data_IF_416664932910
#
_entry.id   IF_416664932910
#
_cell.length_a   1.000
_cell.length_b   1.000
_cell.length_c   1.000
_cell.angle_alpha   90.00
_cell.angle_beta   90.00
_cell.angle_gamma   90.00
#
_symmetry.space_group_name_H-M   'P 1'
#
loop_
_entity.id
_entity.type
_entity.pdbx_description
1 polymer ?
#
# COMPACT_ATOMS: atom_id res chain seq x y z
N UNK A 1 -29.28 -11.61 -5.21
CA UNK A 1 -28.76 -10.14 -5.45
C UNK A 1 -27.97 -10.13 -3.88
N UNK A 2 -28.72 -10.88 -3.15
CA UNK A 2 -27.95 -10.73 -1.39
C UNK A 2 -26.75 -11.50 -1.32
N UNK A 3 -26.35 -12.66 -1.87
CA UNK A 3 -25.32 -13.34 -2.13
C UNK A 3 -24.19 -13.14 -2.83
N UNK A 4 -24.36 -12.12 -3.40
CA UNK A 4 -23.04 -11.80 -3.91
C UNK A 4 -21.82 -11.19 -3.36
N UNK A 5 -20.33 -11.96 -3.51
CA UNK A 5 -19.17 -11.15 -2.95
C UNK A 5 -18.46 -10.12 -4.42
N UNK A 6 -17.92 -9.12 -3.55
CA UNK A 6 -17.14 -8.55 -4.78
C UNK A 6 -15.94 -9.13 -4.37
N UNK A 7 -14.73 -8.96 -5.75
CA UNK A 7 -13.21 -9.64 -5.52
C UNK A 7 -12.25 -8.56 -6.33
N UNK A 8 -11.31 -8.56 -5.48
CA UNK A 8 -10.58 -7.54 -6.32
C UNK A 8 -9.63 -8.75 -6.79
N UNK A 9 -8.87 -8.84 -8.21
CA UNK A 9 -8.30 -9.96 -8.40
C UNK A 9 -7.18 -9.53 -8.85
N UNK A 10 -6.09 -10.10 -8.73
CA UNK A 10 -4.44 -9.70 -9.45
C UNK A 10 -4.52 -10.51 -10.44
N UNK A 11 -3.88 -10.58 -11.68
CA UNK A 11 -3.66 -11.18 -12.51
C UNK A 11 -1.99 -10.69 -13.49
N UNK A 12 -1.24 -9.95 -12.69
CA UNK A 12 -0.08 -9.48 -13.37
C UNK A 12 1.21 -9.72 -12.72
N UNK A 13 2.34 -9.31 -13.00
CA UNK A 13 3.49 -9.89 -12.10
C UNK A 13 3.85 -9.33 -11.10
N UNK A 14 3.03 -7.99 -10.40
CA UNK A 14 3.59 -7.34 -9.33
C UNK A 14 3.01 -8.49 -8.23
N UNK A 15 4.22 -8.89 -7.68
CA UNK A 15 3.61 -9.78 -6.84
C UNK A 15 5.00 -11.09 -6.94
N UNK A 16 5.74 -11.79 -7.72
CA UNK A 16 6.42 -12.41 -7.55
C UNK A 16 8.36 -11.68 -7.96
N UNK A 17 8.27 -10.98 -8.19
CA UNK A 17 10.10 -10.34 -8.40
C UNK A 17 10.27 -9.73 -7.32
N UNK A 18 11.58 -10.25 -6.37
CA UNK A 18 11.80 -9.51 -4.97
C UNK A 18 12.84 -8.47 -5.39
N UNK A 19 13.59 -8.10 -6.69
CA UNK A 19 14.39 -7.67 -6.98
C UNK A 19 13.70 -5.93 -6.84
N UNK A 20 12.97 -5.67 -7.14
CA UNK A 20 12.48 -4.55 -7.30
C UNK A 20 11.51 -4.24 -5.55
N UNK A 21 11.11 -4.98 -5.19
CA UNK A 21 10.67 -5.21 -3.58
C UNK A 21 11.64 -4.64 -2.77
N UNK A 22 13.22 -5.22 -3.09
CA UNK A 22 14.56 -4.61 -2.42
C UNK A 22 14.68 -3.03 -3.22
N UNK A 23 14.66 -3.39 -4.16
CA UNK A 23 14.89 -1.63 -4.65
C UNK A 23 13.78 -0.84 -3.57
N UNK A 24 12.90 -1.25 -3.70
CA UNK A 24 11.80 0.43 -3.48
C UNK A 24 12.44 0.02 -1.15
N UNK A 25 12.77 -0.88 -0.96
CA UNK A 25 13.46 -1.13 0.46
C UNK A 25 14.27 -0.07 0.67
N UNK A 26 15.13 0.01 -0.07
CA UNK A 26 16.73 0.58 -0.40
C UNK A 26 16.80 2.25 -0.57
N UNK A 27 15.38 2.56 -1.56
CA UNK A 27 15.04 3.80 -1.65
C UNK A 27 14.07 4.16 -0.73
N UNK A 28 13.68 4.13 0.65
CA UNK A 28 13.20 3.87 1.65
C UNK A 28 14.06 4.24 2.66
N UNK A 29 15.23 3.15 2.83
CA UNK A 29 16.18 3.30 3.62
C UNK A 29 16.98 4.74 3.39
N UNK A 30 17.32 5.16 2.28
CA UNK A 30 17.95 6.02 1.45
C UNK A 30 17.53 7.55 1.74
N UNK A 31 16.16 7.55 1.65
CA UNK A 31 15.55 8.47 2.21
C UNK A 31 15.77 8.71 3.57
N UNK A 32 15.29 7.76 4.29
CA UNK A 32 15.32 7.68 5.91
C UNK A 32 16.47 8.11 6.12
N UNK A 33 17.84 7.51 5.96
CA UNK A 33 18.98 8.40 5.89
C UNK A 33 19.47 9.42 5.50
N UNK A 34 18.98 9.97 4.63
CA UNK A 34 19.25 11.44 4.16
C UNK A 34 17.87 12.39 4.47
N UNK A 35 16.81 11.75 4.77
CA UNK A 35 16.21 12.58 6.10
C UNK A 35 17.10 13.39 7.29
N UNK A 36 17.26 12.02 7.95
CA UNK A 36 18.40 11.97 9.16
C UNK A 36 19.44 13.22 8.93
N UNK A 37 20.41 12.92 8.12
CA UNK A 37 21.81 13.94 7.65
C UNK A 37 21.12 15.22 7.03
N UNK A 38 20.17 15.83 6.73
CA UNK A 38 20.14 17.06 6.20
C UNK A 38 18.79 17.68 7.40
N UNK A 39 18.20 16.90 7.99
CA UNK A 39 17.43 17.79 8.88
C UNK A 39 17.55 17.46 10.42
N UNK A 40 18.54 16.83 11.00
CA UNK A 40 18.81 16.41 12.05
C UNK A 40 17.94 15.96 12.92
N UNK A 41 17.26 15.21 11.94
CA UNK A 41 15.46 14.38 12.78
C UNK A 41 15.90 12.86 12.34
N UNK A 42 15.07 12.30 13.57
CA UNK A 42 14.56 10.50 13.55
C UNK A 42 13.55 10.43 13.29
N UNK A 43 12.50 11.30 12.53
CA UNK A 43 10.95 10.94 12.19
C UNK A 43 10.72 10.11 11.06
N UNK A 44 11.14 9.73 9.89
CA UNK A 44 11.81 9.00 9.39
C UNK A 44 12.16 7.65 9.87
N UNK A 45 12.77 7.55 10.56
CA UNK A 45 13.54 6.29 11.10
C UNK A 45 12.62 5.79 11.85
N UNK A 46 11.85 6.44 12.52
CA UNK A 46 10.81 5.94 13.66
C UNK A 46 9.39 5.26 12.53
N UNK A 47 8.85 6.46 12.18
CA UNK A 47 8.05 5.65 10.39
C UNK A 47 8.75 4.56 9.96
N UNK A 48 9.58 4.52 9.67
CA UNK A 48 10.04 3.23 8.80
C UNK A 48 9.85 2.09 9.30
N UNK A 49 10.71 2.12 11.20
CA UNK A 49 10.51 0.76 11.99
C UNK A 49 9.09 0.58 12.49
N UNK A 50 8.24 1.13 12.31
CA UNK A 50 6.75 1.20 13.14
C UNK A 50 5.95 0.87 11.81
N UNK A 51 6.18 1.42 10.68
CA UNK A 51 5.21 0.58 9.53
C UNK A 51 6.19 -0.88 9.06
N UNK A 52 7.29 -0.85 9.28
CA UNK A 52 8.00 -2.60 9.06
C UNK A 52 7.49 -3.35 10.10
N UNK A 53 7.16 -2.49 11.42
CA UNK A 53 6.55 -3.85 12.77
C UNK A 53 5.66 -4.60 12.11
N UNK A 54 4.54 -3.23 11.56
CA UNK A 54 2.99 -2.95 11.04
C UNK A 54 3.00 -4.12 9.81
N UNK A 55 3.18 -3.73 8.66
CA UNK A 55 2.85 -3.94 7.80
C UNK A 55 3.52 -5.37 7.56
N UNK A 56 4.97 -5.99 8.53
CA UNK A 56 5.33 -7.21 7.85
C UNK A 56 4.44 -8.13 8.85
N UNK A 57 3.49 -7.66 10.20
CA UNK A 57 2.95 -8.54 11.00
C UNK A 57 1.78 -8.99 10.18
N UNK A 58 1.13 -7.77 9.23
CA UNK A 58 -0.14 -7.68 8.33
C UNK A 58 0.12 -8.71 7.24
N UNK A 59 1.31 -8.67 6.71
CA UNK A 59 1.92 -9.55 5.37
C UNK A 59 2.14 -11.03 5.81
N UNK A 60 2.21 -11.27 7.25
CA UNK A 60 2.74 -12.78 7.78
C UNK A 60 0.96 -13.24 8.37
N UNK A 61 0.08 -12.58 8.72
CA UNK A 61 -1.37 -13.02 9.10
C UNK A 61 -2.00 -13.26 7.27
N UNK A 62 -1.88 -12.54 6.20
CA UNK A 62 -2.09 -12.69 5.16
C UNK A 62 -1.25 -14.58 4.69
N UNK A 63 -0.07 -14.29 4.74
CA UNK A 63 0.17 -15.41 4.42
C UNK A 63 -0.14 -17.07 5.27
N UNK A 64 -0.43 -16.53 6.69
CA UNK A 64 -0.68 -17.79 7.61
C UNK A 64 -2.24 -18.19 7.37
N UNK A 65 -3.20 -16.63 6.91
CA UNK A 65 -4.53 -17.25 6.47
C UNK A 65 -4.92 -17.48 4.97
N UNK A 66 -3.40 -18.30 3.93
CA UNK A 66 -3.75 -18.61 2.88
C UNK A 66 -4.26 -17.28 2.08
N UNK A 67 -4.77 -16.04 2.36
CA UNK A 67 -5.18 -15.12 1.81
C UNK A 67 -4.01 -14.74 0.83
N UNK A 68 -3.03 -14.66 0.69
CA UNK A 68 -1.57 -14.47 0.20
C UNK A 68 -1.16 -15.51 -0.01
N UNK A 69 -0.92 -16.56 -0.81
CA UNK A 69 0.24 -17.63 -1.86
C UNK A 69 1.70 -16.39 -2.28
N UNK A 70 2.75 -16.83 -1.59
CA UNK A 70 3.95 -16.45 -1.71
C UNK A 70 4.69 -17.12 -2.65
N UNK A 71 4.37 -18.09 -3.99
CA UNK A 71 4.83 -19.21 -4.18
C UNK A 71 6.28 -18.75 -4.98
N UNK A 72 6.33 -18.11 -6.03
CA UNK A 72 7.73 -17.20 -6.50
C UNK A 72 8.41 -16.28 -5.51
N UNK A 73 9.35 -16.58 -4.76
CA UNK A 73 10.17 -15.62 -3.78
C UNK A 73 11.61 -16.17 -4.09
N UNK A 74 12.03 -15.21 -5.50
CA UNK A 74 13.35 -15.59 -6.27
C UNK A 74 14.16 -13.96 -5.86
N UNK A 75 15.31 -13.72 -5.51
CA UNK A 75 15.67 -12.67 -5.45
C UNK A 75 17.48 -13.05 -6.34
N UNK A 76 17.45 -12.48 -7.32
CA UNK A 76 18.10 -12.49 -8.21
C UNK A 76 18.48 -14.02 -8.54
N UNK A 77 17.62 -14.49 -8.79
CA UNK A 77 17.31 -16.33 -9.11
C UNK A 77 17.49 -16.88 -7.70
N UNK A 78 18.09 -16.13 -6.93
CA UNK A 78 18.02 -17.35 -5.74
C UNK A 78 16.72 -17.54 -4.81
N UNK A 79 16.33 -18.76 -4.66
CA UNK A 79 15.04 -19.25 -3.61
C UNK A 79 15.33 -18.36 -1.71
N UNK A 80 14.75 -16.96 -1.53
CA UNK A 80 15.11 -16.78 -0.09
C UNK A 80 13.73 -17.65 0.61
N UNK A 81 13.84 -17.69 1.67
CA UNK A 81 12.95 -18.80 2.63
C UNK A 81 11.70 -17.14 3.57
N UNK A 82 11.13 -17.70 3.97
CA UNK A 82 9.80 -17.03 4.02
C UNK A 82 10.00 -16.18 5.24
N UNK A 83 11.10 -16.00 6.42
CA UNK A 83 11.12 -14.94 7.10
C UNK A 83 11.87 -13.94 6.53
N UNK A 84 11.99 -13.78 5.25
CA UNK A 84 13.18 -12.80 4.60
C UNK A 84 12.03 -12.43 3.49
N UNK A 85 11.40 -13.13 3.09
CA UNK A 85 10.39 -12.77 2.06
C UNK A 85 9.33 -11.90 2.45
N UNK A 86 8.64 -12.30 3.53
CA UNK A 86 7.04 -11.45 4.19
C UNK A 86 7.99 -10.32 4.76
N UNK A 87 9.13 -10.02 5.67
CA UNK A 87 10.06 -8.86 5.87
C UNK A 87 9.86 -7.95 4.46
N UNK A 88 10.47 -8.50 3.49
CA UNK A 88 10.88 -7.94 2.44
C UNK A 88 10.02 -7.07 1.60
N UNK A 89 8.59 -8.11 1.66
CA UNK A 89 7.60 -7.59 1.41
C UNK A 89 7.14 -6.53 1.97
N UNK A 90 6.71 -6.92 3.65
CA UNK A 90 6.66 -5.69 4.23
C UNK A 90 7.00 -3.91 3.90
N UNK A 91 8.62 -4.50 3.83
CA UNK A 91 9.11 -2.76 3.88
C UNK A 91 8.72 -2.28 2.71
N UNK A 92 8.87 -3.27 1.31
CA UNK A 92 8.68 -2.92 0.12
C UNK A 92 7.14 -2.14 -0.34
N UNK A 93 6.25 -3.22 -0.12
CA UNK A 93 4.85 -2.62 -0.54
C UNK A 93 4.05 -1.29 0.69
N UNK A 94 4.29 -1.91 2.06
CA UNK A 94 4.14 -0.50 3.16
C UNK A 94 4.79 0.14 3.37
N UNK A 95 6.22 -0.37 4.50
CA UNK A 95 7.06 1.12 4.39
C UNK A 95 7.40 1.98 3.49
N UNK A 96 7.95 1.54 2.23
CA UNK A 96 8.53 2.61 1.31
C UNK A 96 7.51 3.23 0.83
N UNK A 97 6.32 3.04 0.80
CA UNK A 97 4.97 4.06 0.21
C UNK A 97 4.63 4.67 1.31
N UNK A 98 4.49 4.76 2.57
CA UNK A 98 4.22 5.29 3.21
C UNK A 98 5.83 6.42 3.49
N UNK A 99 7.13 6.15 3.20
CA UNK A 99 7.88 6.66 3.50
C UNK A 99 7.81 7.90 2.13
N UNK A 100 7.66 7.47 1.32
CA UNK A 100 7.46 8.27 -0.25
C UNK A 100 6.27 9.37 0.36
N UNK A 101 5.33 8.89 0.40
CA UNK A 101 3.92 9.37 1.25
C UNK A 101 4.57 10.70 1.64
N UNK A 102 5.42 10.57 2.90
CA UNK A 102 5.54 11.57 3.47
C UNK A 102 6.37 11.97 3.40
N UNK A 103 7.67 11.92 2.27
CA UNK A 103 8.58 12.47 1.79
C UNK A 103 8.42 13.62 0.95
N UNK A 104 7.42 13.35 -0.02
CA UNK A 104 6.11 14.03 -0.98
C UNK A 104 5.86 15.49 -0.18
N UNK A 105 5.20 14.87 1.01
CA UNK A 105 4.22 16.07 1.73
C UNK A 105 4.79 16.94 2.58
N UNK A 106 6.38 16.57 3.06
CA UNK A 106 7.25 16.98 3.59
C UNK A 106 7.67 18.17 2.89
N UNK A 107 8.16 17.50 1.96
CA UNK A 107 8.65 18.61 0.55
C UNK A 107 7.65 19.85 -0.11
N UNK A 108 6.30 19.52 0.00
CA UNK A 108 4.95 20.05 -0.02
C UNK A 108 5.08 21.32 0.82
N UNK A 109 5.01 20.89 2.33
CA UNK A 109 5.02 21.33 3.12
C UNK A 109 5.88 22.90 3.20
N UNK A 110 7.19 22.63 3.16
CA UNK A 110 8.13 22.90 2.74
C UNK A 110 8.04 24.28 1.94
N UNK A 111 7.79 25.58 1.58
CA UNK A 111 7.77 26.65 0.54
C UNK A 111 9.15 26.60 0.02
N UNK A 112 10.41 26.57 0.36
CA UNK A 112 11.47 26.57 -0.31
C UNK A 112 11.47 25.20 -1.43
N UNK A 113 10.79 24.11 -0.89
CA UNK A 113 11.23 22.57 -1.60
C UNK A 113 9.83 22.37 -2.55
N UNK A 114 8.83 22.76 -2.15
CA UNK A 114 7.96 22.69 -2.57
C UNK A 114 7.59 22.11 -4.32
N UNK A 115 8.34 22.92 -5.42
CA UNK A 115 8.67 22.36 -6.36
C UNK A 115 9.45 21.02 -6.59
N UNK A 116 10.10 20.54 -5.84
CA UNK A 116 10.83 18.95 -5.72
C UNK A 116 9.81 17.96 -5.21
N UNK A 117 8.88 18.44 -4.49
CA UNK A 117 7.52 17.60 -4.18
C UNK A 117 6.85 17.23 -5.50
N UNK A 118 6.27 17.98 -6.24
CA UNK A 118 5.94 18.50 -7.84
C UNK A 118 6.88 17.36 -8.54
N UNK A 119 8.12 17.54 -8.74
CA UNK A 119 9.07 16.53 -9.59
C UNK A 119 8.98 15.26 -8.87
N UNK A 120 8.93 15.45 -7.54
CA UNK A 120 9.20 13.77 -7.12
C UNK A 120 7.96 13.12 -7.53
N UNK A 121 6.66 13.67 -7.16
CA UNK A 121 6.04 13.02 -7.03
C UNK A 121 5.42 12.38 -8.97
N UNK A 122 5.95 13.18 -9.54
CA UNK A 122 5.59 12.66 -11.30
C UNK A 122 6.64 11.58 -11.38
N UNK A 123 8.25 11.65 -10.74
CA UNK A 123 8.66 10.55 -11.14
C UNK A 123 8.44 9.23 -10.72
N UNK A 124 7.63 9.55 -9.44
CA UNK A 124 7.70 8.26 -8.51
C UNK A 124 6.36 7.98 -9.82
N UNK A 125 5.11 8.65 -9.85
CA UNK A 125 4.14 7.77 -11.50
C UNK A 125 4.67 7.93 -11.91
N UNK A 126 5.67 8.59 -12.75
CA UNK A 126 6.13 7.81 -14.17
C UNK A 126 7.22 6.58 -13.86
N UNK A 127 7.68 6.17 -12.74
CA UNK A 127 8.56 4.96 -12.65
C UNK A 127 7.15 3.68 -11.94
N UNK A 128 6.30 4.17 -11.51
CA UNK A 128 5.01 3.44 -11.69
C UNK A 128 4.63 2.78 -12.97
N UNK A 129 3.93 3.83 -13.57
CA UNK A 129 3.81 3.55 -14.65
C UNK A 129 4.43 2.94 -15.87
N UNK A 130 5.69 3.20 -16.00
CA UNK A 130 7.40 2.47 -16.70
C UNK A 130 6.81 1.26 -15.78
N UNK A 131 6.91 0.39 -15.23
CA UNK A 131 6.83 -1.16 -14.34
C UNK A 131 6.08 -1.19 -14.45
N UNK A 132 4.52 -0.86 -14.85
CA UNK A 132 3.76 -1.84 -14.87
C UNK A 132 3.16 -1.72 -16.47
N UNK A 133 3.52 -0.66 -17.18
CA UNK A 133 3.36 -1.03 -19.08
C UNK A 133 4.77 -1.44 -19.27
N UNK A 134 6.03 -2.58 -18.56
CA UNK A 134 6.85 -2.77 -19.22
C UNK A 134 7.13 -4.08 -19.64
N UNK A 135 5.94 -4.65 -19.25
CA UNK A 135 5.09 -6.40 -19.95
C UNK A 135 3.91 -6.19 -20.53
N UNK A 136 3.78 -5.17 -21.46
CA UNK A 136 2.52 -4.64 -21.63
C UNK A 136 0.91 -4.80 -21.03
N UNK A 137 0.11 -4.49 -22.13
CA UNK A 137 -1.15 -4.66 -21.19
C UNK A 137 -1.93 -6.30 -21.48
N UNK A 138 -2.52 -6.69 -19.94
CA UNK A 138 -2.70 -7.97 -19.76
C UNK A 138 -4.02 -7.46 -20.60
N UNK A 139 -4.87 -9.02 -20.66
CA UNK A 139 -6.35 -9.12 -20.77
C UNK A 139 -6.82 -9.91 -19.65
N UNK A 140 -7.85 -9.44 -18.84
CA UNK A 140 -8.20 -9.73 -17.66
C UNK A 140 -9.12 -11.39 -17.69
N UNK A 141 -8.01 -12.35 -17.11
CA UNK A 141 -9.05 -13.77 -17.33
C UNK A 141 -10.11 -13.97 -16.09
N UNK A 142 -11.17 -13.60 -16.49
CA UNK A 142 -12.17 -13.34 -15.49
C UNK A 142 -12.75 -14.86 -15.78
N UNK A 143 -13.12 -15.06 -14.23
CA UNK A 143 -13.46 -16.27 -13.71
C UNK A 143 -12.59 -17.22 -14.08
N UNK A 144 -11.14 -17.22 -14.77
CA UNK A 144 -10.28 -17.86 -14.74
C UNK A 144 -8.81 -18.43 -12.91
N UNK A 145 -8.33 -19.12 -13.75
CA UNK A 145 -7.19 -18.98 -12.77
C UNK A 145 -6.25 -18.24 -12.71
N UNK A 146 -6.28 -17.34 -11.21
CA UNK A 146 -5.55 -15.80 -11.28
C UNK A 146 -4.57 -16.08 -10.15
N UNK A 147 -3.43 -15.32 -9.61
CA UNK A 147 -2.47 -15.60 -8.78
C UNK A 147 -3.02 -14.97 -7.67
N UNK A 148 -4.45 -14.48 -7.30
CA UNK A 148 -4.65 -13.73 -5.77
C UNK A 148 -6.50 -13.39 -6.23
N UNK A 149 -6.87 -13.82 -5.49
CA UNK A 149 -8.38 -13.23 -5.69
C UNK A 149 -8.83 -13.03 -4.35
N UNK A 150 -8.93 -11.98 -4.06
CA UNK A 150 -9.55 -11.74 -2.47
C UNK A 150 -10.87 -10.76 -2.33
N UNK A 151 -11.73 -10.59 -1.92
CA UNK A 151 -13.03 -10.54 -0.92
C UNK A 151 -12.59 -8.57 -0.51
N UNK A 152 -13.98 -8.00 -1.13
CA UNK A 152 -13.24 -6.47 -0.65
C UNK A 152 -13.91 -6.03 0.63
N UNK A 153 -14.96 -6.87 1.05
CA UNK A 153 -15.43 -6.82 2.63
C UNK A 153 -15.17 -8.19 3.31
N UNK A 154 -14.28 -8.94 3.71
CA UNK A 154 -14.42 -9.92 4.35
C UNK A 154 -14.26 -9.48 6.12
N UNK A 155 -15.15 -10.36 6.65
CA UNK A 155 -15.22 -10.40 8.08
C UNK A 155 -13.59 -9.60 8.57
N UNK A 156 -12.79 -9.49 8.71
CA UNK A 156 -11.17 -9.51 8.60
C UNK A 156 -11.15 -7.97 8.48
N UNK A 157 -11.88 -6.74 7.69
CA UNK A 157 -12.53 -5.76 7.43
C UNK A 157 -12.78 -4.74 8.87
N UNK A 158 -13.44 -5.55 9.80
CA UNK A 158 -13.95 -5.01 11.12
C UNK A 158 -12.74 -5.02 11.62
N UNK A 159 -11.33 -5.24 11.26
CA UNK A 159 -10.05 -4.81 12.21
C UNK A 159 -9.26 -3.53 11.72
N UNK A 160 -10.31 -3.61 10.73
CA UNK A 160 -9.82 -1.62 9.71
C UNK A 160 -9.99 -0.36 10.88
N UNK A 161 -10.62 -0.56 11.82
CA UNK A 161 -11.03 0.83 12.46
C UNK A 161 -10.34 0.61 14.07
N UNK A 162 -9.85 -0.68 13.99
CA UNK A 162 -9.06 -0.91 15.26
C UNK A 162 -7.77 -0.61 15.00
N UNK A 163 -7.55 -1.12 13.70
CA UNK A 163 -5.79 -0.62 13.14
C UNK A 163 -6.03 0.78 12.70
N UNK A 164 -6.94 1.76 12.62
CA UNK A 164 -6.48 3.00 12.47
C UNK A 164 -7.03 3.72 13.80
N UNK A 165 -7.86 3.57 14.47
CA UNK A 165 -7.86 3.87 15.98
C UNK A 165 -6.51 4.78 16.62
N UNK A 166 -5.18 4.30 16.76
CA UNK A 166 -4.04 5.36 16.71
C UNK A 166 -4.19 6.65 15.93
N UNK A 167 -4.29 6.50 14.65
CA UNK A 167 -4.17 7.37 13.43
C UNK A 167 -5.41 8.86 14.49
N UNK A 168 -6.42 8.32 14.24
CA UNK A 168 -7.57 8.48 14.72
C UNK A 168 -7.61 9.43 15.97
N UNK A 169 -6.84 8.76 16.93
CA UNK A 169 -6.68 9.32 18.66
C UNK A 169 -5.31 10.47 18.24
N UNK A 170 -4.31 10.41 17.39
CA UNK A 170 -3.72 11.21 17.56
C UNK A 170 -3.82 12.61 16.46
N UNK A 171 -4.94 12.05 15.46
CA UNK A 171 -5.64 13.47 15.05
C UNK A 171 -5.96 14.54 15.78
N UNK A 172 -6.67 14.04 16.52
CA UNK A 172 -7.73 14.77 17.82
C UNK A 172 -6.70 14.93 18.68
N UNK A 173 -6.11 14.77 19.39
CA UNK A 173 -5.02 15.21 20.29
C UNK A 173 -3.81 16.14 19.96
N UNK A 174 -2.87 15.97 18.75
CA UNK A 174 -1.84 16.58 18.28
C UNK A 174 -1.94 18.12 18.07
N UNK A 175 -0.72 19.23 18.37
CA UNK A 175 -0.65 20.38 17.49
C UNK A 175 -1.64 20.70 16.05
N UNK A 176 -1.37 22.03 16.12
CA UNK A 176 -1.73 22.06 14.18
C UNK A 176 -1.20 21.71 13.26
N UNK A 177 0.30 21.99 13.62
CA UNK A 177 1.43 21.73 12.57
C UNK A 177 1.64 20.24 12.42
N UNK A 178 1.52 19.21 13.41
CA UNK A 178 1.50 18.18 13.07
C UNK A 178 0.56 17.54 12.22
N UNK A 179 -0.72 17.91 13.23
CA UNK A 179 -2.26 17.81 12.12
C UNK A 179 -2.13 17.56 10.66
N UNK A 180 -1.47 18.92 10.52
CA UNK A 180 -1.53 19.51 9.06
C UNK A 180 -0.76 18.35 8.28
N UNK A 181 0.24 18.27 8.73
CA UNK A 181 1.13 17.52 8.30
C UNK A 181 1.07 15.74 8.30
N UNK A 182 -0.08 15.65 9.12
CA UNK A 182 -0.59 13.94 8.77
C UNK A 182 -2.01 14.32 7.61
N UNK A 183 -2.90 15.05 7.79
CA UNK A 183 -3.45 15.37 6.53
C UNK A 183 -2.99 15.78 5.42
N UNK A 184 -2.20 16.24 5.10
CA UNK A 184 -1.26 16.16 3.36
C UNK A 184 -0.54 14.91 3.23
N UNK A 185 0.07 14.23 4.19
CA UNK A 185 0.40 12.59 4.38
C UNK A 185 -1.03 12.01 3.77
N UNK A 186 -2.23 11.60 4.72
CA UNK A 186 -3.50 11.52 3.60
C UNK A 186 -3.75 11.71 2.48
N UNK A 187 -3.92 12.75 2.03
CA UNK A 187 -3.90 13.37 0.60
C UNK A 187 -3.22 12.84 -0.10
N UNK A 188 -1.55 12.99 -0.14
CA UNK A 188 -0.48 12.16 -0.93
C UNK A 188 -0.66 11.00 -1.03
N UNK A 189 -1.14 9.99 0.21
CA UNK A 189 -1.23 9.28 -0.03
C UNK A 189 -2.63 8.51 -0.93
N UNK A 190 -3.45 9.09 -0.96
CA UNK A 190 -4.89 8.38 -1.67
C UNK A 190 -4.77 9.01 -2.81
N UNK A 191 -4.03 10.40 -3.51
CA UNK A 191 -3.66 10.58 -4.79
C UNK A 191 -2.85 9.44 -5.02
N UNK A 192 -1.97 9.28 -4.56
CA UNK A 192 -0.79 7.84 -5.30
C UNK A 192 -1.71 6.90 -5.22
N UNK A 193 -2.80 6.24 -4.43
CA UNK A 193 -3.12 4.99 -4.42
C UNK A 193 -4.24 5.11 -4.86
N UNK A 194 -4.83 6.26 -5.95
CA UNK A 194 -5.68 6.30 -6.94
C UNK A 194 -5.38 6.12 -8.02
N UNK A 195 -3.75 6.77 -8.53
CA UNK A 195 -3.31 6.39 -9.64
C UNK A 195 -2.79 5.27 -9.43
N UNK A 196 -2.23 4.73 -8.41
CA UNK A 196 -1.50 3.47 -8.58
C UNK A 196 -2.51 2.52 -9.21
N UNK A 197 -4.18 2.58 -8.33
CA UNK A 197 -5.11 1.36 -8.52
C UNK A 197 -5.84 1.81 -10.38
N UNK A 198 -5.04 3.21 -10.82
CA UNK A 198 -5.83 2.93 -11.56
C UNK A 198 -5.09 2.76 -13.52
N UNK A 199 -3.66 2.46 -12.51
CA UNK A 199 -2.41 1.74 -13.66
C UNK A 199 -2.23 0.85 -13.93
N UNK A 200 -2.93 -0.34 -12.70
CA UNK A 200 -2.95 -1.54 -12.69
C UNK A 200 -4.49 -1.95 -13.52
N UNK A 201 -5.36 -1.40 -13.34
CA UNK A 201 -6.55 -1.31 -13.92
C UNK A 201 -6.39 -1.15 -15.65
N UNK A 202 -5.46 0.28 -15.98
CA UNK A 202 -5.02 0.36 -17.79
C UNK A 202 -4.72 -0.96 -18.28
N UNK A 203 -3.62 -1.42 -17.54
CA UNK A 203 -2.87 -2.32 -17.56
C UNK A 203 -3.11 -3.94 -17.44
N UNK A 204 -4.44 -3.86 -17.15
CA UNK A 204 -5.36 -5.23 -17.22
C UNK A 204 -4.75 -6.10 -16.10
N UNK A 205 -3.94 -5.70 -14.99
CA UNK A 205 -3.32 -6.40 -14.18
C UNK A 205 -4.01 -6.19 -12.96
N UNK A 206 -5.23 -5.86 -12.73
CA UNK A 206 -5.67 -6.15 -11.62
C UNK A 206 -7.81 -5.94 -12.53
N UNK A 207 -8.81 -6.19 -11.72
CA UNK A 207 -9.70 -6.08 -11.84
C UNK A 207 -10.80 -6.35 -10.81
N UNK A 208 -12.19 -5.83 -10.90
CA UNK A 208 -12.98 -6.55 -9.86
C UNK A 208 -13.85 -7.73 -10.45
N UNK A 209 -14.24 -8.45 -10.01
CA UNK A 209 -15.44 -9.59 -10.05
C UNK A 209 -16.23 -9.45 -9.25
N UNK A 210 -17.73 -9.98 -9.79
CA UNK A 210 -18.99 -10.21 -8.71
C UNK A 210 -19.24 -11.49 -9.01
N UNK A 211 -19.00 -12.23 -7.97
CA UNK A 211 -19.63 -13.82 -7.77
C UNK A 211 -19.87 -14.08 -5.88
N UNK A 212 -20.18 -15.34 -6.10
CA UNK A 212 -20.97 -16.24 -4.83
C UNK A 212 -19.81 -16.30 -4.55
N UNK A 213 -19.23 -16.51 -3.13
CA UNK A 213 -18.72 -17.13 -2.14
C UNK A 213 -19.58 -18.19 -1.92
N UNK A 214 -18.70 -19.55 -2.00
CA UNK A 214 -19.76 -21.10 -1.68
C UNK A 214 -19.09 -21.13 0.13
N UNK A 215 -19.59 -22.24 0.38
CA UNK A 215 -19.40 -22.31 1.71
C UNK A 215 -18.12 -23.29 1.89
N UNK A 216 -17.75 -23.82 0.60
CA UNK A 216 -16.68 -24.81 0.35
C UNK A 216 -15.48 -23.67 0.04
N UNK A 217 -15.51 -22.68 0.64
CA UNK A 217 -14.17 -21.57 -0.12
C UNK A 217 -14.29 -21.11 -1.76
N UNK A 218 -15.11 -22.08 -2.81
CA UNK A 218 -14.77 -22.11 -4.12
C UNK A 218 -15.92 -21.32 -4.59
N UNK A 219 -15.21 -20.30 -5.43
CA UNK A 219 -16.05 -19.19 -6.11
C UNK A 219 -16.96 -19.72 -7.20
N UNK A 220 -17.98 -18.99 -7.57
CA UNK A 220 -19.34 -19.44 -9.05
C UNK A 220 -19.36 -18.11 -8.92
N UNK A 221 -20.37 -18.49 -10.34
CA UNK A 221 -20.90 -17.44 -11.20
C UNK A 221 -19.90 -15.77 -11.24
N UNK A 222 -18.71 -16.33 -11.33
CA UNK A 222 -17.44 -15.25 -11.57
C UNK A 222 -17.69 -14.28 -13.02
N UNK A 223 -18.19 -13.22 -13.18
CA UNK A 223 -18.15 -11.86 -13.83
C UNK A 223 -17.19 -10.73 -13.38
N UNK A 224 -17.22 -9.95 -14.73
CA UNK A 224 -16.27 -8.79 -14.29
C UNK A 224 -17.41 -7.58 -13.77
N UNK A 225 -17.22 -7.00 -13.00
CA UNK A 225 -17.70 -5.89 -12.71
C UNK A 225 -18.05 -4.96 -13.60
N UNK A 226 -19.46 -4.07 -13.55
CA UNK A 226 -19.38 -2.99 -14.24
C UNK A 226 -18.69 -1.57 -13.45
N UNK A 227 -18.10 -0.66 -14.53
CA UNK A 227 -17.51 0.52 -14.69
C UNK A 227 -17.54 1.02 -13.30
N UNK A 228 -18.87 1.23 -12.80
CA UNK A 228 -19.56 2.00 -11.25
C UNK A 228 -18.66 1.31 -10.08
N UNK A 229 -19.06 -0.20 -11.19
CA UNK A 229 -18.20 -0.77 -9.46
C UNK A 229 -16.85 -0.88 -9.14
N UNK A 230 -16.75 -1.10 -10.50
CA UNK A 230 -14.50 -0.97 -10.46
C UNK A 230 -14.41 0.41 -9.83
N UNK A 231 -14.94 1.69 -10.63
CA UNK A 231 -13.97 2.63 -9.58
C UNK A 231 -14.63 2.91 -8.68
N UNK A 232 -15.69 2.27 -7.77
CA UNK A 232 -15.87 2.32 -6.32
C UNK A 232 -15.13 1.50 -5.99
N UNK A 233 -14.77 0.37 -5.42
CA UNK A 233 -13.59 -0.63 -5.46
C UNK A 233 -12.25 0.19 -5.18
N UNK A 234 -12.17 0.81 -6.41
CA UNK A 234 -10.89 1.51 -6.52
C UNK A 234 -10.32 3.03 -5.72
N UNK A 235 -11.55 3.63 -5.69
CA UNK A 235 -11.60 4.62 -4.58
C UNK A 235 -12.01 4.06 -2.65
N UNK A 236 -12.76 2.98 -2.88
CA UNK A 236 -12.52 2.44 -1.51
C UNK A 236 -11.13 2.20 -0.81
N UNK A 237 -10.48 1.12 -2.06
CA UNK A 237 -8.98 0.92 -1.82
C UNK A 237 -8.17 1.85 -1.62
N UNK A 238 -8.47 2.87 -2.23
CA UNK A 238 -6.94 4.11 -2.33
C UNK A 238 -7.59 4.53 -0.98
N UNK A 239 -9.08 5.27 -0.27
CA UNK A 239 -9.19 5.63 0.94
C UNK A 239 -8.88 5.00 2.00
N UNK A 240 -9.53 3.37 1.74
CA UNK A 240 -9.39 2.34 3.54
C UNK A 240 -8.24 1.76 3.41
N UNK A 241 -7.35 1.27 2.02
CA UNK A 241 -6.78 0.57 2.55
C UNK A 241 -4.97 0.90 1.99
N UNK A 242 -5.13 2.22 1.39
CA UNK A 242 -3.73 2.61 1.64
C UNK A 242 -3.56 3.82 1.95
N UNK A 243 -4.44 4.92 2.45
CA UNK A 243 -4.47 6.34 2.65
C UNK A 243 -4.80 6.42 3.98
N UNK A 244 -5.81 5.16 4.92
CA UNK A 244 -6.02 5.43 6.02
C UNK A 244 -5.12 4.33 6.83
N UNK A 245 -4.81 3.00 5.90
CA UNK A 245 -4.16 2.34 7.36
C UNK A 245 -2.52 2.48 7.56
N UNK A 246 -2.11 3.57 6.52
CA UNK A 246 -0.54 3.86 6.65
C UNK A 246 -0.59 5.14 7.86
N UNK A 247 -1.62 5.74 8.20
CA UNK A 247 -1.78 6.62 9.10
C UNK A 247 -1.10 6.64 10.42
N UNK A 248 -1.38 5.52 10.89
CA UNK A 248 -0.68 4.54 11.90
C UNK A 248 1.09 4.49 11.97
N UNK A 249 1.82 4.64 11.04
CA UNK A 249 2.83 4.46 10.67
C UNK A 249 3.77 6.05 11.26
N UNK A 250 2.71 7.21 10.44
CA UNK A 250 3.16 8.47 11.34
C UNK A 250 3.16 8.40 13.04
N UNK A 251 1.42 8.24 13.00
CA UNK A 251 0.74 8.72 14.47
C UNK A 251 1.54 7.59 15.20
N UNK A 252 1.29 6.54 15.51
CA UNK A 252 2.14 5.85 16.22
C UNK A 252 3.51 6.03 17.30
N UNK A 253 4.55 6.85 16.65
CA UNK A 253 6.02 7.75 16.91
C UNK A 253 5.13 8.43 17.71
N UNK A 254 4.41 9.58 17.13
CA UNK A 254 4.06 10.84 17.70
C UNK A 254 3.53 10.27 19.10
N UNK A 255 2.31 9.16 19.18
CA UNK A 255 2.17 8.87 20.78
C UNK A 255 2.64 7.99 21.43
N UNK A 256 4.11 7.73 20.81
CA UNK A 256 5.21 6.78 21.58
C UNK A 256 6.20 8.45 21.80
N UNK A 257 5.53 9.39 21.63
CA UNK A 257 7.44 10.70 21.50
C UNK A 257 8.45 10.23 20.99
N UNK A 258 8.34 9.62 20.22
CA UNK A 258 9.53 9.19 19.60
C UNK A 258 9.72 10.22 18.59
N UNK A 259 8.46 11.16 17.80
CA UNK A 259 8.47 11.96 17.44
C UNK A 259 8.26 13.63 18.32
N UNK A 260 8.90 14.14 18.15
CA UNK A 260 8.33 16.03 19.24
C UNK A 260 7.05 16.49 18.39
N UNK A 261 6.22 16.97 18.38
CA UNK A 261 5.12 17.78 18.53
C UNK A 261 6.29 19.46 18.19
N UNK A 262 5.73 20.28 17.02
CA UNK A 262 6.27 21.39 17.27
C UNK A 262 5.30 22.28 17.55
#
# INVERSE_FOLDING_TARGET
MLLESLFIVRGGFWGEEYEFKLLFAIVAISITILDWKWKDRKDYLWVFLTGAIFWTSVELMLHLTGVRDMPNRYLFGVEIPIWVSVPMQGLSEGVSVGIMGLFITDLYLDKEMRKYSIITFLAVITGMALVMFSHGIYIPNVGGKVPSRREVFPLWSLLIPVLVSPAIYWFIKTDSESRKRGFYMFITMFILGCIWYLFYWLSGQRWVEIGTKNPDGIYSNLRRADLVIEFSVILYNAVVEIALIYMPFLAIPYLCGLIQQK
#
